data_IF_210309784029
#
_entry.id   IF_210309784029
#
_cell.length_a   1.000
_cell.length_b   1.000
_cell.length_c   1.000
_cell.angle_alpha   90.00
_cell.angle_beta   90.00
_cell.angle_gamma   90.00
#
_symmetry.space_group_name_H-M   'P 1'
#
loop_
_entity.id
_entity.type
_entity.pdbx_description
1 polymer ?
#
# COMPACT_ATOMS: atom_id res chain seq x y z
N UNK A 1 -25.16 -3.89 -0.31
CA UNK A 1 -24.49 -4.30 1.07
C UNK A 1 -22.74 -3.51 0.87
N UNK A 2 -22.54 -2.08 1.21
CA UNK A 2 -21.52 -1.60 1.41
C UNK A 2 -20.89 -2.32 2.17
N UNK A 3 -19.44 -2.99 1.65
CA UNK A 3 -17.94 -3.72 2.43
C UNK A 3 -17.57 -2.31 2.74
N UNK A 4 -17.49 -2.23 3.90
CA UNK A 4 -16.08 -1.38 4.30
C UNK A 4 -14.66 -1.34 4.05
N UNK A 5 -14.42 0.07 2.94
CA UNK A 5 -13.29 -0.56 1.90
C UNK A 5 -12.09 -1.22 2.27
N UNK A 6 -10.96 -1.53 2.02
CA UNK A 6 -10.56 -2.28 2.69
C UNK A 6 -8.97 -1.56 2.76
N UNK A 7 -8.13 -1.26 3.76
CA UNK A 7 -6.46 -0.82 3.78
C UNK A 7 -5.51 -2.18 2.60
N UNK A 8 -5.21 -1.24 1.84
CA UNK A 8 -4.19 -2.49 0.95
C UNK A 8 -2.53 -1.92 1.96
N UNK A 9 -1.98 -3.35 2.17
CA UNK A 9 -0.63 -3.28 2.83
C UNK A 9 0.29 -3.62 1.30
N UNK A 10 1.68 -3.22 1.25
CA UNK A 10 2.06 -3.90 0.04
C UNK A 10 3.43 -3.43 0.53
N UNK A 11 4.12 -4.49 0.62
CA UNK A 11 5.35 -4.51 1.41
C UNK A 11 6.34 -5.98 1.38
N UNK A 12 7.74 -5.83 0.72
CA UNK A 12 8.39 -7.25 0.74
C UNK A 12 9.03 -7.81 2.08
N UNK A 13 8.80 -6.68 3.42
CA UNK A 13 9.25 -7.36 4.48
C UNK A 13 8.22 -8.26 5.09
N UNK A 14 8.28 -9.34 5.53
CA UNK A 14 7.73 -10.13 5.79
C UNK A 14 7.39 -9.90 7.57
N UNK A 15 7.76 -9.44 8.15
CA UNK A 15 8.36 -9.12 9.56
C UNK A 15 6.97 -7.80 9.65
N UNK A 16 7.48 -6.88 9.00
CA UNK A 16 6.83 -5.76 8.65
C UNK A 16 5.25 -5.72 8.27
N UNK A 17 5.02 -6.75 7.37
CA UNK A 17 3.50 -7.16 6.91
C UNK A 17 3.02 -7.91 7.89
N UNK A 18 3.64 -8.69 8.83
CA UNK A 18 3.01 -9.20 10.25
C UNK A 18 2.45 -8.41 11.12
N UNK A 19 3.15 -7.51 11.39
CA UNK A 19 2.95 -6.42 12.32
C UNK A 19 1.96 -5.47 11.97
N UNK A 20 1.90 -4.88 10.47
CA UNK A 20 0.94 -4.43 10.31
C UNK A 20 -0.63 -4.80 10.91
N UNK A 21 -0.55 -6.49 9.78
CA UNK A 21 -1.41 -7.24 9.81
C UNK A 21 -2.12 -7.24 11.57
N UNK A 22 -1.07 -7.36 12.59
CA UNK A 22 -1.57 -7.52 13.73
C UNK A 22 -2.12 -5.95 14.29
N UNK A 23 -1.49 -4.82 13.89
CA UNK A 23 -1.76 -3.46 14.35
C UNK A 23 -3.26 -3.24 13.91
N UNK A 24 -3.26 -3.20 12.44
CA UNK A 24 -4.67 -3.29 11.58
C UNK A 24 -5.96 -3.93 12.37
N UNK A 25 -5.48 -4.81 12.56
CA UNK A 25 -6.54 -6.07 13.07
C UNK A 25 -6.91 -5.58 14.16
N UNK A 26 -5.85 -5.42 15.31
CA UNK A 26 -6.34 -4.54 16.88
C UNK A 26 -7.38 -3.26 16.57
N UNK A 27 -7.07 -2.40 15.92
CA UNK A 27 -7.73 -1.40 15.28
C UNK A 27 -9.06 -1.48 14.54
N UNK A 28 -9.16 -2.80 14.35
CA UNK A 28 -10.59 -3.64 13.82
C UNK A 28 -10.52 -3.14 12.24
N UNK A 29 -9.79 -2.78 11.81
CA UNK A 29 -9.18 -2.09 10.28
C UNK A 29 -9.37 -3.18 9.22
N UNK A 30 -10.84 -3.26 8.64
CA UNK A 30 -10.76 -4.53 7.15
C UNK A 30 -9.16 -4.32 7.06
N UNK A 31 -8.17 -4.89 5.91
CA UNK A 31 -6.98 -5.22 5.72
C UNK A 31 -6.61 -6.27 4.98
N UNK A 32 -6.04 -5.81 3.62
CA UNK A 32 -5.05 -6.79 3.10
C UNK A 32 -3.57 -6.60 3.13
N UNK A 33 -2.99 -7.96 2.84
CA UNK A 33 -1.21 -7.43 3.46
C UNK A 33 -0.24 -8.45 2.36
N UNK A 34 0.01 -7.82 1.55
CA UNK A 34 0.63 -8.43 0.34
C UNK A 34 2.08 -8.15 -0.05
N UNK A 35 3.07 -9.02 -0.53
CA UNK A 35 4.09 -8.66 -0.83
C UNK A 35 4.12 -7.59 -2.31
N UNK A 36 4.99 -6.81 -3.04
CA UNK A 36 5.09 -6.42 -4.00
C UNK A 36 4.94 -7.52 -5.11
N UNK A 37 5.55 -8.29 -5.23
CA UNK A 37 5.78 -9.65 -5.94
C UNK A 37 3.78 -10.00 -6.67
N UNK A 38 2.82 -10.12 -5.37
CA UNK A 38 1.69 -10.38 -5.81
C UNK A 38 0.74 -9.70 -6.36
N UNK A 39 1.42 -8.41 -6.38
CA UNK A 39 0.77 -7.26 -7.54
C UNK A 39 0.60 -7.57 -8.53
N UNK A 40 -0.71 -7.14 -9.03
CA UNK A 40 -1.46 -7.84 -10.30
C UNK A 40 -2.54 -6.76 -10.79
N UNK A 41 -2.78 -6.84 -11.77
CA UNK A 41 -4.21 -5.83 -12.68
C UNK A 41 -5.63 -6.19 -11.71
N UNK A 42 -5.75 -7.74 -11.24
CA UNK A 42 -6.80 -7.76 -10.70
C UNK A 42 -7.01 -7.20 -9.39
N UNK A 43 -5.80 -7.03 -8.47
CA UNK A 43 -5.82 -6.30 -7.48
C UNK A 43 -6.17 -4.95 -7.27
N UNK A 44 -6.52 -4.44 -8.21
CA UNK A 44 -6.96 -2.95 -8.34
C UNK A 44 -8.81 -2.82 -9.07
N UNK A 45 -9.28 -4.17 -8.87
CA UNK A 45 -10.83 -4.45 -9.11
C UNK A 45 -11.46 -4.20 -8.05
N UNK A 46 -10.64 -4.55 -6.77
CA UNK A 46 -11.48 -4.23 -5.18
C UNK A 46 -11.12 -2.48 -4.80
N UNK A 47 -12.08 -2.65 -4.14
CA UNK A 47 -12.61 -1.01 -3.30
C UNK A 47 -11.29 -0.87 -2.33
N UNK A 48 -10.64 0.10 -2.19
CA UNK A 48 -9.61 0.28 -1.76
C UNK A 48 -9.76 1.40 -0.55
N UNK A 49 -9.65 1.68 0.83
CA UNK A 49 -9.63 3.06 1.92
C UNK A 49 -8.52 3.80 1.58
N UNK A 50 -7.19 3.06 1.32
CA UNK A 50 -6.26 3.56 1.70
C UNK A 50 -4.98 2.58 0.73
N UNK A 51 -3.66 2.70 0.48
CA UNK A 51 -2.40 2.00 0.32
C UNK A 51 -1.45 2.33 1.07
N UNK A 52 -0.87 1.77 2.08
CA UNK A 52 0.05 1.95 2.71
C UNK A 52 1.05 0.99 1.52
N UNK A 53 2.14 1.68 1.39
CA UNK A 53 3.38 1.41 0.28
C UNK A 53 4.59 1.25 1.27
N UNK A 54 4.97 -0.19 2.01
CA UNK A 54 5.91 -0.60 2.80
C UNK A 54 7.23 -0.49 1.54
N UNK A 55 8.24 -1.69 2.21
CA UNK A 55 9.16 -1.82 1.43
C UNK A 55 9.47 -2.53 -0.04
N UNK A 56 9.86 -1.89 -0.36
CA UNK A 56 10.07 -2.74 -2.00
C UNK A 56 11.17 -3.57 -2.73
N UNK A 57 11.56 -4.78 -2.74
CA UNK A 57 13.21 -5.34 -2.76
C UNK A 57 13.67 -4.98 -4.47
N UNK A 58 12.71 -4.84 -5.70
CA UNK A 58 13.03 -4.76 -6.50
C UNK A 58 12.41 -3.14 -7.56
N UNK A 59 13.36 -2.46 -8.30
CA UNK A 59 12.56 -1.61 -8.64
C UNK A 59 12.06 -1.50 -9.82
N UNK A 60 11.60 -3.07 -10.61
CA UNK A 60 10.89 -3.64 -11.48
C UNK A 60 9.40 -3.99 -10.49
N UNK A 61 9.34 -4.35 -9.11
CA UNK A 61 8.32 -4.46 -8.68
C UNK A 61 7.91 -2.75 -8.32
N UNK A 62 8.33 -2.12 -7.76
CA UNK A 62 8.20 -0.84 -7.19
C UNK A 62 7.75 -0.02 -8.66
N UNK A 63 8.20 -0.07 -9.42
CA UNK A 63 7.56 0.84 -11.25
C UNK A 63 6.68 0.51 -11.39
N UNK A 64 6.03 -0.98 -10.95
CA UNK A 64 4.99 -1.28 -11.74
C UNK A 64 3.63 -0.93 -10.72
N UNK A 65 4.15 -0.55 -9.35
CA UNK A 65 3.23 -0.28 -8.46
C UNK A 65 2.66 0.99 -8.37
N UNK A 66 3.92 1.98 -8.59
CA UNK A 66 3.43 2.89 -9.25
C UNK A 66 3.05 3.31 -10.21
N UNK A 67 3.07 2.88 -11.30
CA UNK A 67 2.39 2.77 -12.36
C UNK A 67 0.59 2.91 -12.09
N UNK A 68 0.70 1.73 -11.45
CA UNK A 68 -0.83 1.33 -10.85
C UNK A 68 -1.14 2.70 -10.02
N UNK A 69 -0.40 3.27 -9.16
CA UNK A 69 -1.04 4.16 -7.89
C UNK A 69 -1.69 5.02 -8.88
N UNK A 70 -0.49 5.43 -9.64
CA UNK A 70 -0.87 6.83 -10.77
C UNK A 70 -2.01 6.81 -11.36
N UNK A 71 -2.50 5.82 -12.08
CA UNK A 71 -3.68 5.28 -12.81
C UNK A 71 -4.89 5.53 -11.78
N UNK A 72 -5.23 4.78 -10.36
CA UNK A 72 -5.79 4.61 -9.59
C UNK A 72 -5.55 5.80 -8.61
N UNK A 73 -5.73 6.57 -8.51
CA UNK A 73 -5.25 8.01 -7.94
C UNK A 73 -6.56 8.28 -7.04
N UNK A 74 -7.74 7.90 -6.77
CA UNK A 74 -8.63 7.89 -5.84
C UNK A 74 -8.44 6.87 -4.61
N UNK A 75 -7.33 6.41 -4.65
CA UNK A 75 -6.92 5.66 -3.72
C UNK A 75 -5.50 6.14 -3.05
N UNK A 76 -6.17 7.02 -1.95
CA UNK A 76 -4.92 7.74 -1.36
C UNK A 76 -3.68 6.82 -0.56
N UNK A 77 -2.44 7.08 -0.55
CA UNK A 77 -0.97 6.67 -0.91
C UNK A 77 -0.65 7.02 0.52
N UNK A 78 0.40 5.99 1.63
CA UNK A 78 0.84 6.40 2.31
C UNK A 78 1.89 5.59 2.67
N UNK A 79 3.58 6.33 2.57
CA UNK A 79 4.59 5.65 2.24
C UNK A 79 5.10 4.84 3.83
N UNK A 80 5.38 4.10 3.89
CA UNK A 80 5.89 3.56 4.61
C UNK A 80 7.45 3.60 5.56
N UNK A 81 7.59 3.75 4.41
CA UNK A 81 9.57 3.35 4.48
C UNK A 81 9.59 4.47 3.46
N UNK A 82 11.08 4.19 2.89
CA UNK A 82 11.92 5.40 1.77
C UNK A 82 11.17 5.53 0.11
N UNK A 83 10.09 5.70 -0.03
CA UNK A 83 9.30 5.44 -1.12
C UNK A 83 8.87 7.18 -1.33
N UNK A 84 8.68 7.90 -0.16
CA UNK A 84 8.35 9.55 -0.39
C UNK A 84 8.92 10.23 -1.78
N UNK A 85 9.86 9.95 -2.34
CA UNK A 85 10.63 10.95 -3.65
C UNK A 85 9.89 10.34 -4.54
N UNK A 86 9.42 9.07 -4.96
CA UNK A 86 9.19 8.13 -5.74
C UNK A 86 7.29 8.53 -6.03
N UNK A 87 6.64 8.74 -4.47
CA UNK A 87 5.43 9.42 -4.48
C UNK A 87 5.43 10.90 -4.30
N UNK A 88 6.44 11.50 -3.95
CA UNK A 88 6.09 13.70 -4.12
C UNK A 88 5.53 13.80 -5.06
N UNK A 89 5.17 13.14 -6.52
CA UNK A 89 4.33 13.88 -7.63
C UNK A 89 3.11 13.01 -8.10
N UNK A 90 2.44 12.69 -6.86
CA UNK A 90 1.57 11.73 -7.03
C UNK A 90 0.22 12.92 -6.15
N UNK A 91 -0.96 12.28 -7.35
CA UNK A 91 -2.53 13.76 -6.58
C UNK A 91 -2.68 13.04 -4.99
N UNK A 92 -2.48 11.59 -5.49
CA UNK A 92 -2.90 10.78 -4.23
C UNK A 92 -2.36 10.02 -3.16
N UNK A 93 -0.45 10.73 -3.11
CA UNK A 93 -0.04 10.68 -2.19
C UNK A 93 -0.32 11.59 -0.84
N UNK A 94 -0.62 11.33 0.08
CA UNK A 94 -0.63 11.86 1.67
C UNK A 94 0.54 12.04 2.32
N UNK A 95 1.56 11.52 2.73
CA UNK A 95 2.84 11.89 2.81
C UNK A 95 3.41 10.34 3.82
N UNK A 96 4.50 10.46 4.59
CA UNK A 96 4.98 9.47 4.50
C UNK A 96 4.99 8.80 6.51
N UNK A 97 5.08 7.87 7.07
CA UNK A 97 4.84 7.07 8.74
C UNK A 97 6.64 7.03 8.64
N UNK A 98 7.33 7.63 8.93
CA UNK A 98 8.25 7.52 9.48
C UNK A 98 8.41 6.34 10.67
N UNK A 99 7.86 4.61 10.84
CA UNK A 99 8.07 3.90 11.54
C UNK A 99 9.52 3.68 11.81
N UNK A 100 10.18 3.57 12.77
CA UNK A 100 11.35 3.56 13.50
C UNK A 100 11.26 2.05 14.33
#
# INVERSE_FOLDING_TARGET
MQGLAKTLVIDDDPNHRHDLSVILGFMGESHQVISGSEVDSTLWENEWSACLLGQISTGKSLSRILDYLRIHHHIPVIALSHHDNELSGFPNYVGSLNCR
#
